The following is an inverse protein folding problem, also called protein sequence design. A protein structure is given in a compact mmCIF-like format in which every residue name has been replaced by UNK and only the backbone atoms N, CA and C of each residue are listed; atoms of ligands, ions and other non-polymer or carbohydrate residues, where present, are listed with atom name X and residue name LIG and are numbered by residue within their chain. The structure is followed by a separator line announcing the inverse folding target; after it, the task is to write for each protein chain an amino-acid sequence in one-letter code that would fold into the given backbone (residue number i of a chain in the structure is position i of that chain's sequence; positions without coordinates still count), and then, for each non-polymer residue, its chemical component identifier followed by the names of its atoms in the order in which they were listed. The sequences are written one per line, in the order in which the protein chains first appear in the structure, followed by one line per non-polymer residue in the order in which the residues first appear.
data_IF_247487082328
#
_entry.id   IF_247487082328
#
_cell.length_a   1.000
_cell.length_b   1.000
_cell.length_c   1.000
_cell.angle_alpha   90.00
_cell.angle_beta   90.00
_cell.angle_gamma   90.00
#
_symmetry.space_group_name_H-M   'P 1'
#
loop_
_entity.id
_entity.type
_entity.pdbx_description
1 polymer ?
#
# COMPACT_ATOMS: atom_id res chain seq x y z
N UNK A 1 -4.15 -5.32 -1.39
CA UNK A 1 -3.87 -4.87 -3.24
C UNK A 1 -5.19 -3.69 -3.90
N UNK A 2 -6.27 -5.26 -4.57
CA UNK A 2 -7.37 -4.14 -5.39
C UNK A 2 -7.75 -3.09 -4.85
N UNK A 3 -8.16 -2.67 -3.12
CA UNK A 3 -8.56 -1.50 -3.29
C UNK A 3 -7.43 0.07 -3.53
N UNK A 4 -5.87 -0.43 -3.17
CA UNK A 4 -4.76 0.56 -3.58
C UNK A 4 -5.20 0.95 -5.37
N UNK A 5 -5.31 -0.68 -5.80
CA UNK A 5 -5.17 -0.84 -7.40
C UNK A 5 -6.44 0.19 -7.95
N UNK A 6 -7.49 0.04 -7.45
CA UNK A 6 -8.94 0.87 -7.64
C UNK A 6 -8.57 2.60 -7.77
N UNK A 7 -8.23 2.83 -6.47
CA UNK A 7 -7.97 3.80 -6.55
C UNK A 7 -7.37 4.52 -7.39
N UNK A 8 -5.96 4.20 -7.79
CA UNK A 8 -5.05 3.74 -8.30
C UNK A 8 -5.46 4.53 -9.76
N UNK A 9 -6.66 2.98 -10.33
CA UNK A 9 -7.23 3.76 -11.50
C UNK A 9 -7.91 4.98 -11.86
N UNK A 10 -8.66 5.28 -10.55
CA UNK A 10 -9.72 6.44 -10.38
C UNK A 10 -8.85 7.47 -10.58
N UNK A 11 -7.51 7.34 -9.96
CA UNK A 11 -7.01 8.67 -9.62
C UNK A 11 -5.93 9.31 -11.12
N UNK A 12 -5.87 7.79 -11.73
CA UNK A 12 -5.13 8.08 -13.20
C UNK A 12 -6.03 8.25 -14.35
N UNK A 13 -7.65 7.93 -14.44
CA UNK A 13 -7.95 8.50 -15.23
C UNK A 13 -8.62 9.53 -14.79
N UNK A 14 -8.71 10.46 -13.54
CA UNK A 14 -8.83 11.57 -13.72
C UNK A 14 -8.00 12.57 -14.59
N UNK A 15 -6.68 11.98 -14.02
CA UNK A 15 -5.59 13.20 -14.71
C UNK A 15 -5.23 12.77 -16.40
N UNK A 16 -5.81 11.72 -16.71
CA UNK A 16 -5.39 11.31 -18.14
C UNK A 16 -5.26 12.26 -19.09
N UNK A 17 -5.90 12.87 -19.36
CA UNK A 17 -5.86 14.53 -20.07
C UNK A 17 -4.40 15.38 -19.62
N UNK A 18 -4.16 15.59 -18.52
CA UNK A 18 -3.11 16.14 -18.14
C UNK A 18 -1.43 15.65 -18.89
N UNK A 19 -1.89 14.18 -18.71
CA UNK A 19 -0.49 13.35 -19.02
C UNK A 19 -0.47 13.46 -20.47
N UNK A 20 -1.49 12.98 -21.32
CA UNK A 20 -1.56 12.98 -22.48
C UNK A 20 -0.83 14.27 -23.17
N UNK A 21 -1.40 15.71 -22.20
CA UNK A 21 -0.98 16.79 -22.84
C UNK A 21 0.89 16.80 -22.36
N UNK A 22 1.22 16.61 -21.71
CA UNK A 22 2.85 16.03 -21.11
C UNK A 22 3.83 15.55 -22.81
N UNK A 23 3.10 14.17 -22.57
CA UNK A 23 3.73 12.70 -23.75
C UNK A 23 3.20 13.78 -25.19
N UNK A 24 2.17 14.67 -26.12
CA UNK A 24 2.21 15.08 -26.80
C UNK A 24 3.43 16.19 -26.81
N UNK A 25 3.82 16.85 -26.13
CA UNK A 25 4.69 17.76 -25.90
C UNK A 25 6.47 17.02 -25.64
N UNK A 26 6.67 15.29 -25.97
CA UNK A 26 8.04 14.50 -25.89
C UNK A 26 8.32 13.99 -24.89
N UNK A 27 7.31 13.77 -23.21
CA UNK A 27 7.66 13.21 -22.48
C UNK A 27 7.08 11.78 -22.80
N UNK A 28 7.76 10.96 -21.71
CA UNK A 28 7.94 9.52 -22.38
C UNK A 28 7.11 9.08 -21.25
N UNK A 29 6.25 7.92 -21.78
CA UNK A 29 5.18 7.23 -20.78
C UNK A 29 5.94 6.43 -20.05
N UNK A 30 7.53 5.99 -19.70
CA UNK A 30 7.98 5.75 -18.67
C UNK A 30 8.02 6.49 -17.66
N UNK A 31 7.94 7.71 -17.37
CA UNK A 31 8.25 8.57 -16.61
C UNK A 31 7.03 8.64 -16.05
N UNK A 32 5.70 8.69 -16.34
CA UNK A 32 4.74 8.50 -15.93
C UNK A 32 4.25 7.26 -15.31
N UNK A 33 4.58 5.96 -15.80
CA UNK A 33 4.51 4.83 -15.16
C UNK A 33 5.47 4.73 -13.63
N UNK A 34 6.73 5.20 -13.94
CA UNK A 34 7.50 5.34 -12.94
C UNK A 34 7.08 6.21 -11.66
N UNK A 35 6.07 7.22 -12.24
CA UNK A 35 5.40 8.14 -11.50
C UNK A 35 4.53 7.42 -9.85
N UNK A 36 3.92 6.92 -11.35
CA UNK A 36 2.66 6.13 -10.14
C UNK A 36 3.00 4.73 -9.80
N UNK A 37 4.21 4.50 -10.51
CA UNK A 37 4.53 2.72 -9.56
C UNK A 37 4.97 3.43 -8.22
N UNK A 38 5.75 4.47 -7.97
CA UNK A 38 6.55 4.97 -6.60
C UNK A 38 5.23 5.47 -5.74
N UNK A 39 4.69 6.14 -6.57
CA UNK A 39 3.41 6.47 -5.71
C UNK A 39 2.71 5.32 -4.96
N UNK A 40 2.37 4.36 -5.69
CA UNK A 40 1.50 3.20 -5.38
C UNK A 40 2.17 2.28 -3.73
N UNK A 41 3.89 2.26 -4.20
CA UNK A 41 4.54 1.73 -3.40
C UNK A 41 4.83 2.28 -1.62
N UNK A 42 5.21 3.50 -2.00
CA UNK A 42 4.79 4.46 -1.02
C UNK A 42 3.65 5.05 -0.22
N UNK A 43 2.60 4.65 -0.82
CA UNK A 43 1.33 4.50 0.10
C UNK A 43 1.18 3.01 0.66
N UNK A 44 1.82 1.91 -0.36
CA UNK A 44 1.74 0.97 0.26
C UNK A 44 2.97 0.55 1.91
N UNK A 45 4.35 1.55 1.96
CA UNK A 45 5.03 1.49 2.56
C UNK A 45 4.31 1.79 3.89
N UNK A 46 3.59 3.34 4.11
CA UNK A 46 2.67 4.24 5.08
C UNK A 46 1.74 3.32 5.63
N UNK A 47 0.82 2.99 4.56
CA UNK A 47 -0.44 1.97 5.01
C UNK A 47 0.21 1.07 5.79
N UNK A 48 1.15 -0.19 5.52
CA UNK A 48 1.39 -0.79 5.76
C UNK A 48 2.55 -0.35 7.13
N UNK A 49 2.94 0.12 7.40
CA UNK A 49 3.82 1.00 8.76
C UNK A 49 2.34 0.90 9.99
N UNK A 50 1.66 1.93 9.41
CA UNK A 50 0.31 2.23 10.19
C UNK A 50 -0.31 1.43 11.05
N UNK A 51 -0.62 0.23 9.28
CA UNK A 51 -1.32 -0.87 9.95
C UNK A 51 -0.87 -1.85 10.97
N UNK A 52 0.79 -1.46 11.18
CA UNK A 52 1.53 -2.16 12.27
C UNK A 52 1.04 -1.97 13.41
N UNK A 53 1.46 -0.11 13.38
CA UNK A 53 1.67 0.42 14.69
C UNK A 53 0.27 0.23 15.36
N UNK A 54 -0.95 -0.11 14.89
CA UNK A 54 -2.52 0.12 15.05
C UNK A 54 -2.39 -1.51 15.28
N UNK A 55 -2.42 -2.40 14.51
CA UNK A 55 -2.54 -3.66 15.20
C UNK A 55 -1.65 -4.01 16.98
N UNK A 56 -0.43 -2.93 16.65
CA UNK A 56 0.24 -3.36 18.54
C UNK A 56 -0.44 -2.56 19.43
N UNK A 57 -0.89 -1.12 18.89
CA UNK A 57 -1.61 -0.80 19.66
C UNK A 57 -3.50 -1.82 20.20
N UNK A 58 -4.37 -2.12 19.30
CA UNK A 58 -5.50 -2.75 19.27
C UNK A 58 -4.95 -4.20 20.21
N UNK A 59 -3.88 -4.78 20.09
CA UNK A 59 -3.17 -5.60 21.06
C UNK A 59 -2.90 -5.44 22.30
N UNK A 60 -2.21 -4.17 22.81
CA UNK A 60 -1.92 -3.73 23.75
C UNK A 60 -3.28 -3.58 24.87
N UNK A 61 -4.31 -2.73 23.91
CA UNK A 61 -5.44 -2.54 24.93
C UNK A 61 -6.50 -3.64 25.07
N UNK A 62 -6.68 -5.06 23.68
CA UNK A 62 -7.11 -5.81 24.36
C UNK A 62 -6.45 -7.05 25.57
N UNK A 63 -5.21 -6.67 25.57
CA UNK A 63 -4.40 -7.30 26.89
C UNK A 63 -4.81 -7.12 28.11
N UNK A 64 -4.62 -5.46 28.11
CA UNK A 64 -5.34 -4.60 29.62
C UNK A 64 -7.09 -5.17 30.00
N UNK A 65 -7.66 -5.14 28.71
CA UNK A 65 -8.87 -5.80 29.16
C UNK A 65 -9.36 -7.09 29.28
N UNK A 66 -8.31 -8.32 28.87
CA UNK A 66 -8.36 -9.51 29.17
C UNK A 66 -6.88 -9.91 29.24
N UNK A 67 -7.45 -10.15 30.57
CA UNK A 67 -6.03 -10.89 31.12
C UNK A 67 -6.03 -12.65 31.41
N UNK A 68 -5.68 -12.91 30.35
CA UNK A 68 -5.75 -14.14 30.26
C UNK A 68 -5.59 -15.00 28.68
N UNK A 69 -5.58 -14.00 27.75
CA UNK A 69 -5.47 -14.47 26.20
C UNK A 69 -4.34 -14.08 25.64
N UNK A 70 -3.02 -14.81 25.73
CA UNK A 70 -1.97 -14.64 25.29
C UNK A 70 -1.97 -14.16 23.85
N UNK A 71 -2.01 -13.57 23.55
CA UNK A 71 -1.81 -13.05 21.89
C UNK A 71 -0.31 -13.28 22.03
N UNK A 72 0.03 -14.21 20.93
CA UNK A 72 1.22 -14.57 20.50
C UNK A 72 1.92 -13.89 19.17
N UNK A 73 2.19 -12.76 19.34
CA UNK A 73 2.83 -12.04 17.98
C UNK A 73 4.10 -12.52 17.38
N UNK A 74 4.03 -13.67 16.46
CA UNK A 74 5.32 -14.16 15.63
C UNK A 74 5.37 -12.89 14.72
N UNK A 75 7.20 -12.31 15.25
CA UNK A 75 7.63 -11.41 13.75
C UNK A 75 7.23 -12.24 12.56
N UNK A 76 7.37 -12.80 12.69
CA UNK A 76 7.74 -14.06 11.10
C UNK A 76 6.35 -13.62 10.39
N UNK A 77 5.34 -14.04 11.35
CA UNK A 77 4.04 -14.15 10.75
C UNK A 77 3.45 -12.68 9.81
N UNK A 78 3.87 -11.72 10.80
CA UNK A 78 3.75 -10.11 10.64
C UNK A 78 4.42 -9.77 9.36
N UNK A 79 5.95 -10.38 9.68
CA UNK A 79 7.03 -10.35 8.58
C UNK A 79 6.72 -10.81 6.83
N UNK A 80 5.84 -11.67 7.08
CA UNK A 80 5.11 -12.76 6.06
C UNK A 80 3.64 -11.87 5.56
N UNK A 81 3.10 -10.92 6.38
CA UNK A 81 1.60 -10.88 6.36
C UNK A 81 2.14 -9.40 5.51
N UNK A 82 3.52 -8.20 5.39
CA UNK A 82 3.73 -7.24 5.18
C UNK A 82 4.05 -7.31 3.46
N UNK A 83 5.22 -9.05 3.68
CA UNK A 83 5.71 -9.34 2.29
C UNK A 83 4.59 -9.11 1.52
N UNK A 84 3.51 -10.58 1.63
CA UNK A 84 2.72 -10.67 0.88
C UNK A 84 1.95 -9.50 0.19
N UNK A 85 1.54 -8.57 1.56
CA UNK A 85 0.28 -7.31 1.26
C UNK A 85 1.70 -6.36 -0.03
N UNK A 86 2.12 -6.51 0.35
CA UNK A 86 3.77 -6.05 -0.88
C UNK A 86 3.57 -6.05 -2.30
N UNK A 87 3.76 -7.84 -2.10
CA UNK A 87 3.80 -8.29 -3.38
C UNK A 87 2.26 -8.50 -4.12
N UNK A 88 1.38 -8.60 -3.34
CA UNK A 88 0.21 -8.43 -3.95
C UNK A 88 -0.19 -7.26 -4.84
N UNK A 89 0.32 -5.92 -3.82
CA UNK A 89 0.17 -4.71 -4.31
C UNK A 89 1.05 -4.28 -6.36
N UNK A 90 2.47 -5.09 -5.51
CA UNK A 90 2.96 -5.19 -6.78
C UNK A 90 2.55 -5.91 -8.09
N UNK A 91 2.24 -7.09 -7.98
CA UNK A 91 1.70 -7.50 -9.02
C UNK A 91 0.37 -7.33 -9.71
N UNK A 92 -0.47 -6.69 -8.88
CA UNK A 92 -1.52 -6.02 -9.10
C UNK A 92 -1.54 -4.26 -9.79
N UNK A 93 -0.26 -4.00 -9.62
CA UNK A 93 0.30 -2.76 -9.75
C UNK A 93 1.43 -2.30 -11.64
N UNK A 94 1.05 -3.88 -11.93
CA UNK A 94 1.71 -4.03 -13.35
C UNK A 94 0.69 -3.89 -14.39
#
# INVERSE_FOLDING_TARGET
GIGVMNIMLVSVTERTREIGIRMAVGARASDVLQQFLIEAVLVCLVGGALGITLSLLIAFTLQLFLPGWEIGFSPLALLLAFLCSRGTGILFGW
#
